data_IF_716647058510
#
_entry.id   IF_716647058510
#
_cell.length_a   1.000
_cell.length_b   1.000
_cell.length_c   1.000
_cell.angle_alpha   90.00
_cell.angle_beta   90.00
_cell.angle_gamma   90.00
#
_symmetry.space_group_name_H-M   'P 1'
#
loop_
_entity.id
_entity.type
_entity.pdbx_description
1 polymer ?
#
# COMPACT_ATOMS: atom_id res chain seq x y z
N UNK A 1 27.68 5.02 46.11
CA UNK A 1 28.50 5.61 44.95
C UNK A 1 27.34 5.08 43.29
N UNK A 2 26.98 6.46 43.56
CA UNK A 2 25.82 6.13 42.31
C UNK A 2 25.95 5.93 40.57
N UNK A 3 25.20 4.96 40.31
CA UNK A 3 25.46 4.54 38.81
C UNK A 3 25.55 5.68 38.10
N UNK A 4 26.26 5.70 36.80
CA UNK A 4 25.96 6.06 35.58
C UNK A 4 25.48 5.25 35.02
N UNK A 5 24.18 6.01 34.37
CA UNK A 5 23.33 5.18 33.80
C UNK A 5 24.13 5.97 32.30
N UNK A 6 24.75 5.19 31.31
CA UNK A 6 24.86 5.83 29.70
C UNK A 6 22.93 5.56 29.15
N UNK A 7 22.71 6.91 29.31
CA UNK A 7 21.87 7.36 28.31
C UNK A 7 22.11 7.27 27.00
N UNK A 8 21.74 5.56 26.25
CA UNK A 8 21.60 6.05 24.91
C UNK A 8 21.10 6.94 24.37
N UNK A 9 21.20 8.09 24.26
CA UNK A 9 20.56 8.98 23.51
C UNK A 9 20.36 8.56 21.70
N UNK A 10 19.33 7.88 21.57
CA UNK A 10 18.60 7.39 20.78
C UNK A 10 18.28 8.62 19.86
N UNK A 11 19.45 9.73 19.66
CA UNK A 11 19.36 10.93 18.73
C UNK A 11 19.56 9.99 16.95
N UNK A 12 18.24 9.47 16.59
CA UNK A 12 17.94 9.09 14.87
C UNK A 12 18.44 10.47 13.76
N UNK A 13 19.65 10.69 13.64
CA UNK A 13 19.68 11.89 12.72
C UNK A 13 17.94 11.84 11.30
N UNK A 14 17.39 12.88 11.66
CA UNK A 14 16.05 13.29 10.64
C UNK A 14 16.60 12.25 9.65
N UNK A 15 15.98 12.03 8.82
CA UNK A 15 15.74 10.78 7.76
C UNK A 15 15.76 11.60 6.67
N UNK A 16 16.85 11.87 5.61
CA UNK A 16 17.24 12.10 4.18
C UNK A 16 15.75 12.72 3.54
N UNK A 17 15.22 13.26 3.05
CA UNK A 17 13.86 13.33 2.16
C UNK A 17 14.00 12.03 0.82
N UNK A 18 15.09 11.89 0.43
CA UNK A 18 15.22 10.30 -0.39
C UNK A 18 14.94 9.02 0.42
N UNK A 19 15.13 8.54 1.63
CA UNK A 19 14.77 7.86 2.63
C UNK A 19 12.89 7.99 2.88
N UNK A 20 12.71 8.83 3.09
CA UNK A 20 11.59 9.70 3.34
C UNK A 20 10.53 8.79 1.88
N UNK A 21 10.88 9.35 1.08
CA UNK A 21 10.38 8.85 -0.79
C UNK A 21 10.15 7.33 -0.69
N UNK A 22 11.25 6.76 -0.16
CA UNK A 22 11.41 5.63 -0.40
C UNK A 22 10.47 4.95 0.57
N UNK A 23 10.50 5.25 1.85
CA UNK A 23 9.55 4.54 2.52
C UNK A 23 8.01 4.95 2.68
N UNK A 24 7.37 6.12 2.10
CA UNK A 24 6.02 6.18 1.35
C UNK A 24 5.90 4.82 -0.28
N UNK A 25 7.03 4.48 -0.56
CA UNK A 25 6.42 4.51 -2.02
C UNK A 25 6.12 2.39 -1.25
N UNK A 26 6.94 2.43 -0.67
CA UNK A 26 6.61 0.98 -0.05
C UNK A 26 5.90 0.77 0.55
N UNK A 27 5.83 1.72 1.15
CA UNK A 27 3.87 1.83 2.37
C UNK A 27 2.59 1.73 1.36
N UNK A 28 2.63 2.49 0.52
CA UNK A 28 1.77 2.55 -0.96
C UNK A 28 1.47 1.29 -1.64
N UNK A 29 3.10 0.74 -2.19
CA UNK A 29 2.70 -0.50 -2.66
C UNK A 29 2.26 -1.48 -1.58
N UNK A 30 2.72 -1.87 -0.44
CA UNK A 30 2.26 -2.81 0.64
C UNK A 30 0.60 -2.57 0.47
N UNK A 31 0.07 -1.23 0.87
CA UNK A 31 -1.36 -0.73 0.75
C UNK A 31 -2.39 -1.55 -0.34
N UNK A 32 -1.79 -1.07 -1.62
CA UNK A 32 -2.18 -1.28 -2.74
C UNK A 32 -2.48 -3.27 -2.52
N UNK A 33 -1.07 -3.63 -2.60
CA UNK A 33 -1.63 -5.31 -2.70
C UNK A 33 -2.22 -5.81 -1.63
N UNK A 34 -2.15 -5.41 -0.27
CA UNK A 34 -2.99 -5.77 0.15
C UNK A 34 -4.55 -5.73 -0.11
N UNK A 35 -4.98 -4.25 -0.33
CA UNK A 35 -6.22 -4.09 -1.14
C UNK A 35 -6.51 -5.62 -2.61
N UNK A 36 -5.43 -5.33 -3.23
CA UNK A 36 -5.56 -6.16 -4.32
C UNK A 36 -6.19 -7.66 -4.09
N UNK A 37 -5.44 -8.62 -3.02
CA UNK A 37 -5.53 -9.47 -1.70
C UNK A 37 -6.64 -9.80 -1.47
N UNK A 38 -7.51 -8.77 -0.97
CA UNK A 38 -8.45 -8.86 -0.38
C UNK A 38 -9.82 -8.80 -1.64
N UNK A 39 -9.24 -8.06 -2.51
CA UNK A 39 -10.28 -8.50 -3.41
C UNK A 39 -10.68 -9.76 -4.35
N UNK A 40 -9.49 -10.32 -4.41
CA UNK A 40 -9.24 -11.41 -5.19
C UNK A 40 -9.65 -12.81 -4.28
N UNK A 41 -9.68 -12.55 -2.90
CA UNK A 41 -10.37 -13.07 -1.78
C UNK A 41 -11.79 -13.02 -1.83
N UNK A 42 -12.19 -12.11 -2.12
CA UNK A 42 -13.81 -12.14 -2.17
C UNK A 42 -14.39 -12.24 -3.54
N UNK A 43 -13.43 -12.19 -4.63
CA UNK A 43 -13.82 -12.96 -5.68
C UNK A 43 -14.01 -13.88 -5.91
N UNK A 44 -12.85 -14.87 -5.30
CA UNK A 44 -12.71 -16.02 -5.82
C UNK A 44 -13.99 -16.46 -4.96
N UNK A 45 -14.34 -16.60 -3.67
CA UNK A 45 -15.70 -16.87 -2.74
C UNK A 45 -16.73 -16.82 -3.62
N UNK A 46 -17.07 -15.37 -4.50
CA UNK A 46 -18.26 -15.83 -5.17
C UNK A 46 -18.24 -16.37 -6.76
N UNK A 47 -16.62 -16.45 -7.24
CA UNK A 47 -16.71 -17.79 -8.29
C UNK A 47 -16.23 -18.76 -7.89
N UNK A 48 -17.45 -19.90 -7.83
CA UNK A 48 -17.18 -20.93 -7.32
C UNK A 48 -16.85 -21.87 -8.86
N UNK A 49 -16.03 -23.02 -8.49
CA UNK A 49 -15.83 -24.14 -9.21
C UNK A 49 -14.46 -23.66 -10.29
N UNK A 50 -13.61 -22.58 -10.20
CA UNK A 50 -12.32 -22.15 -10.81
C UNK A 50 -11.79 -23.04 -10.37
N UNK A 51 -11.03 -23.44 -11.60
CA UNK A 51 -9.42 -24.87 -11.26
C UNK A 51 -8.57 -23.91 -10.68
N UNK A 52 -7.21 -24.10 -10.36
CA UNK A 52 -5.86 -23.62 -9.72
C UNK A 52 -5.28 -22.71 -10.77
N UNK A 53 -5.08 -23.28 -11.92
CA UNK A 53 -4.70 -22.05 -12.80
C UNK A 53 -5.36 -20.63 -13.22
N UNK A 54 -7.03 -20.99 -13.28
CA UNK A 54 -7.91 -19.86 -13.25
C UNK A 54 -7.45 -18.88 -11.96
N UNK A 55 -7.84 -19.33 -10.41
CA UNK A 55 -7.50 -18.46 -9.46
C UNK A 55 -5.84 -17.98 -9.70
N UNK A 56 -4.91 -18.57 -10.15
CA UNK A 56 -3.61 -17.98 -10.21
C UNK A 56 -4.06 -16.82 -11.29
N UNK A 57 -4.23 -17.35 -12.60
CA UNK A 57 -4.61 -15.86 -13.28
C UNK A 57 -5.40 -14.54 -13.07
N UNK A 58 -6.57 -14.84 -11.49
CA UNK A 58 -7.23 -14.00 -11.25
C UNK A 58 -6.35 -13.00 -10.61
N UNK A 59 -5.60 -14.02 -9.58
CA UNK A 59 -4.45 -13.20 -8.68
C UNK A 59 -3.33 -12.32 -9.48
N UNK A 60 -2.94 -12.93 -10.67
CA UNK A 60 -1.75 -12.24 -11.70
C UNK A 60 -2.31 -11.20 -12.14
N UNK A 61 -3.45 -11.06 -12.67
CA UNK A 61 -4.25 -10.13 -13.22
C UNK A 61 -4.38 -8.76 -12.10
N UNK A 62 -5.07 -9.25 -10.49
CA UNK A 62 -4.58 -8.07 -9.63
C UNK A 62 -3.35 -7.49 -9.70
N UNK A 63 -2.25 -7.84 -9.47
CA UNK A 63 -1.01 -7.89 -9.39
C UNK A 63 -0.54 -6.74 -10.38
N UNK A 64 -0.67 -7.28 -11.95
CA UNK A 64 -0.73 -6.38 -12.63
C UNK A 64 -1.38 -5.30 -12.68
N UNK A 65 -3.03 -5.43 -12.30
CA UNK A 65 -3.69 -3.64 -12.29
C UNK A 65 -2.88 -2.93 -10.84
N UNK A 66 -2.48 -3.63 -10.12
CA UNK A 66 -1.51 -2.78 -8.91
C UNK A 66 -0.15 -2.20 -9.32
N UNK A 67 0.72 -3.05 -9.85
CA UNK A 67 1.81 -2.64 -11.13
C UNK A 67 1.67 -1.55 -11.88
N UNK A 68 0.87 -1.76 -12.86
CA UNK A 68 0.43 -0.74 -14.18
C UNK A 68 -0.15 0.68 -13.16
N UNK A 69 -1.26 0.97 -12.16
CA UNK A 69 -1.27 1.92 -11.30
C UNK A 69 -0.10 2.45 -10.43
N UNK A 70 0.80 1.70 -10.13
CA UNK A 70 1.65 2.03 -9.24
C UNK A 70 2.70 2.71 -9.65
N UNK A 71 2.97 2.14 -11.38
CA UNK A 71 4.25 2.60 -12.18
C UNK A 71 4.93 4.07 -11.97
N UNK A 72 3.42 4.89 -12.58
CA UNK A 72 4.08 6.08 -12.93
C UNK A 72 3.68 7.24 -11.70
N UNK A 73 3.41 6.80 -10.58
CA UNK A 73 3.16 7.25 -9.25
C UNK A 73 4.54 6.99 -8.45
N UNK A 74 4.89 6.24 -8.58
CA UNK A 74 5.85 5.77 -7.36
C UNK A 74 7.67 5.97 -8.05
N UNK A 75 7.51 6.29 -10.04
CA UNK A 75 8.42 6.37 -10.66
C UNK A 75 8.75 8.24 -10.36
N UNK A 76 7.71 9.27 -10.10
CA UNK A 76 7.39 10.32 -9.83
C UNK A 76 7.96 10.78 -8.48
N UNK A 77 7.54 9.80 -7.36
CA UNK A 77 8.02 10.13 -6.12
C UNK A 77 9.65 10.14 -6.09
N UNK A 78 10.14 9.18 -6.48
CA UNK A 78 11.51 8.48 -6.73
C UNK A 78 12.13 9.52 -7.25
N UNK A 79 11.77 10.34 -8.70
CA UNK A 79 12.71 11.41 -9.11
C UNK A 79 12.26 12.53 -8.50
N UNK A 80 11.41 12.94 -7.31
CA UNK A 80 11.53 14.57 -7.27
C UNK A 80 12.80 14.88 -6.15
N UNK A 81 13.38 15.77 -7.12
CA UNK A 81 14.44 16.93 -6.17
C UNK A 81 13.86 17.61 -5.39
N UNK A 82 13.42 17.33 -4.44
CA UNK A 82 13.15 18.14 -2.83
C UNK A 82 12.85 17.81 -1.98
N UNK A 83 12.19 18.64 -0.94
CA UNK A 83 12.52 18.41 0.36
C UNK A 83 11.54 17.30 1.03
N UNK A 84 10.52 16.79 -0.12
CA UNK A 84 10.15 15.58 -0.24
C UNK A 84 8.38 15.64 0.57
N UNK A 85 8.24 17.19 -0.19
CA UNK A 85 6.87 17.23 -0.52
C UNK A 85 6.06 16.46 -0.72
N UNK A 86 6.28 15.88 -2.11
CA UNK A 86 5.22 15.23 -2.89
C UNK A 86 5.34 14.16 -1.85
N UNK A 87 6.07 13.54 -1.57
CA UNK A 87 6.13 12.51 -0.46
C UNK A 87 4.84 12.31 0.70
N UNK A 88 5.22 13.48 1.83
CA UNK A 88 4.25 14.01 2.59
C UNK A 88 2.58 13.93 1.78
N UNK A 89 2.58 14.34 0.67
CA UNK A 89 0.94 14.93 0.37
C UNK A 89 1.11 13.53 -0.13
N UNK A 90 1.60 12.39 -0.49
CA UNK A 90 1.16 10.85 -0.87
C UNK A 90 0.80 9.95 0.42
N UNK A 91 1.76 10.57 1.78
CA UNK A 91 1.10 9.88 2.37
C UNK A 91 -0.23 9.94 3.36
N UNK A 92 -0.31 11.57 3.29
CA UNK A 92 -1.78 12.45 3.87
C UNK A 92 -2.86 10.95 2.61
N UNK A 93 -2.78 11.76 1.43
CA UNK A 93 -3.51 10.96 1.02
C UNK A 93 -3.86 9.96 0.54
N UNK A 94 -3.07 8.81 1.13
CA UNK A 94 -3.16 7.45 1.17
C UNK A 94 -2.76 6.56 2.50
N UNK A 95 -3.17 7.65 3.32
CA UNK A 95 -3.65 7.65 4.65
C UNK A 95 -1.96 6.81 5.28
N UNK A 96 -0.91 6.91 4.91
CA UNK A 96 0.82 5.98 4.65
C UNK A 96 0.98 6.30 6.64
N UNK A 97 0.24 7.44 6.60
CA UNK A 97 1.50 7.83 8.28
C UNK A 97 0.52 6.96 9.54
N UNK A 98 -0.54 6.72 9.51
CA UNK A 98 -1.31 6.09 10.02
C UNK A 98 -1.05 4.47 10.32
N UNK A 99 -0.29 3.85 11.17
CA UNK A 99 -0.28 2.98 11.42
C UNK A 99 -1.93 2.21 12.04
N UNK A 100 -2.81 1.83 11.10
CA UNK A 100 -4.15 1.09 11.08
C UNK A 100 -5.01 1.30 10.79
N UNK A 101 -5.33 2.21 9.44
CA UNK A 101 -6.73 2.35 9.10
C UNK A 101 -6.49 1.13 7.87
N UNK A 102 -7.34 0.23 8.07
CA UNK A 102 -7.74 -0.97 7.06
C UNK A 102 -8.38 -0.07 6.24
N UNK A 103 -8.25 -0.81 5.39
CA UNK A 103 -8.74 -0.57 3.21
C UNK A 103 -10.24 -0.68 3.99
N UNK A 104 -10.78 0.92 3.85
CA UNK A 104 -12.34 1.05 3.56
C UNK A 104 -13.05 -0.24 2.99
N UNK A 105 -14.11 -0.96 3.61
CA UNK A 105 -14.78 -2.27 2.72
C UNK A 105 -15.58 -1.81 2.04
N UNK A 106 -15.75 -0.15 1.59
CA UNK A 106 -17.02 -0.13 0.91
C UNK A 106 -17.07 0.29 -0.24
N UNK A 107 -15.87 -0.64 -1.27
CA UNK A 107 -16.33 -0.85 -2.22
C UNK A 107 -16.88 -1.73 -2.82
N UNK A 108 -18.77 -1.57 -2.24
CA UNK A 108 -19.53 -2.72 -2.26
C UNK A 108 -20.04 -2.68 -4.00
N UNK A 109 -19.47 -2.83 -4.76
CA UNK A 109 -19.50 -3.62 -5.97
C UNK A 109 -21.32 -3.59 -5.84
N UNK A 110 -22.46 -2.68 -6.34
CA UNK A 110 -23.35 -3.16 -6.52
C UNK A 110 -24.15 -4.69 -6.46
N UNK A 111 -24.99 -5.32 -6.04
CA UNK A 111 -25.34 -6.17 -6.74
C UNK A 111 -26.13 -6.08 -8.16
N UNK A 112 -25.04 -6.58 -9.17
CA UNK A 112 -25.86 -6.27 -10.67
C UNK A 112 -26.80 -8.06 -10.56
N UNK A 113 -27.17 -8.36 -9.60
CA UNK A 113 -27.84 -9.24 -9.68
C UNK A 113 -29.35 -9.16 -9.29
N UNK A 114 -30.03 -7.94 -9.65
CA UNK A 114 -31.65 -8.03 -9.57
C UNK A 114 -31.79 -6.85 -10.87
N UNK A 115 -32.20 -7.47 -12.37
CA UNK A 115 -33.36 -6.98 -12.87
C UNK A 115 -33.96 -8.29 -13.85
N UNK A 116 -35.04 -8.48 -13.87
CA UNK A 116 -35.48 -9.95 -14.63
C UNK A 116 -35.50 -9.92 -15.71
#
# INVERSE_FOLDING_TARGET
>A
MTLLSLGVSDSFPPRTCAQERTAVVERLRARAEAVARSEVERTLVVLRGLDECQRNRVQAMASAIVDKLLHAPTMRLRAEAGRGRLADAAAALFGLDEVGTQPDSDFNVLPLASRG
#
